data_IF_257490157524
#
_entry.id   IF_257490157524
#
_cell.length_a   1.000
_cell.length_b   1.000
_cell.length_c   1.000
_cell.angle_alpha   90.00
_cell.angle_beta   90.00
_cell.angle_gamma   90.00
#
_symmetry.space_group_name_H-M   'P 1'
#
loop_
_entity.id
_entity.type
_entity.pdbx_description
1 polymer ?
#
# COMPACT_ATOMS: atom_id res chain seq x y z
N UNK A 1 3.93 9.00 -5.75
CA UNK A 1 3.60 9.99 -7.12
C UNK A 1 5.10 10.17 -8.15
N UNK A 2 5.08 9.78 -8.99
CA UNK A 2 5.97 10.21 -9.95
C UNK A 2 6.86 12.08 -9.67
N UNK A 3 6.13 13.02 -9.72
CA UNK A 3 6.22 13.84 -10.13
C UNK A 3 7.30 14.48 -8.29
N UNK A 4 6.92 13.61 -6.87
CA UNK A 4 7.93 13.87 -6.01
C UNK A 4 8.87 12.87 -6.07
N UNK A 5 9.11 11.85 -6.76
CA UNK A 5 10.17 10.67 -6.38
C UNK A 5 11.58 11.89 -7.76
N UNK A 6 10.42 11.97 -9.00
CA UNK A 6 11.44 12.76 -9.88
C UNK A 6 11.80 14.54 -9.51
N UNK A 7 11.10 14.79 -8.90
CA UNK A 7 11.44 16.23 -9.05
C UNK A 7 12.06 17.24 -7.50
N UNK A 8 11.26 15.96 -6.46
CA UNK A 8 11.33 16.66 -5.63
C UNK A 8 12.98 15.69 -4.26
N UNK A 9 12.89 14.14 -4.64
CA UNK A 9 14.10 13.42 -4.54
C UNK A 9 15.45 13.05 -5.56
N UNK A 10 15.15 14.02 -6.85
CA UNK A 10 15.83 13.72 -7.64
C UNK A 10 16.35 12.27 -8.04
N UNK A 11 15.37 11.54 -7.72
CA UNK A 11 15.44 9.85 -7.82
C UNK A 11 14.72 9.24 -9.07
N UNK A 12 15.15 8.26 -10.22
CA UNK A 12 14.78 7.69 -11.22
C UNK A 12 13.15 7.08 -10.56
N UNK A 13 12.31 7.06 -11.93
CA UNK A 13 11.29 6.58 -11.73
C UNK A 13 10.75 5.68 -12.53
N UNK A 14 11.03 3.89 -11.98
CA UNK A 14 11.10 3.08 -12.93
C UNK A 14 9.93 2.07 -12.08
N UNK A 15 9.32 1.62 -12.28
CA UNK A 15 8.65 0.31 -12.33
C UNK A 15 8.49 0.13 -10.74
N UNK A 16 7.29 1.18 -10.51
CA UNK A 16 6.98 1.09 -8.90
C UNK A 16 6.67 0.09 -7.78
N UNK A 17 5.58 -0.63 -8.77
CA UNK A 17 5.26 -1.79 -8.32
C UNK A 17 5.97 -2.88 -7.78
N UNK A 18 6.87 -3.26 -9.58
CA UNK A 18 7.53 -4.30 -9.11
C UNK A 18 9.01 -4.44 -8.32
N UNK A 19 9.43 -2.97 -7.85
CA UNK A 19 10.10 -2.47 -7.51
C UNK A 19 9.88 -2.55 -5.68
N UNK A 20 8.45 -2.19 -5.37
CA UNK A 20 7.96 -1.85 -4.00
C UNK A 20 7.55 -3.71 -3.72
N UNK A 21 7.23 -4.61 -4.39
CA UNK A 21 7.24 -6.05 -4.26
C UNK A 21 8.24 -6.42 -4.10
N UNK A 22 9.75 -6.51 -4.59
CA UNK A 22 11.17 -6.76 -4.77
C UNK A 22 11.23 -6.15 -3.07
N UNK A 23 11.22 -4.75 -2.56
CA UNK A 23 11.90 -4.41 -1.44
C UNK A 23 10.71 -5.16 -0.11
N UNK A 24 9.79 -5.34 -0.56
CA UNK A 24 8.98 -6.43 0.55
C UNK A 24 9.58 -7.89 0.72
N UNK A 25 9.82 -8.28 -0.43
CA UNK A 25 10.50 -9.49 -0.09
C UNK A 25 11.76 -9.73 0.16
N UNK A 26 12.83 -8.64 0.04
CA UNK A 26 14.21 -8.55 0.37
C UNK A 26 13.63 -8.00 1.99
N UNK A 27 13.11 -6.96 2.10
CA UNK A 27 13.05 -6.72 3.97
C UNK A 27 11.97 -8.34 4.48
N UNK A 28 11.34 -9.04 4.23
CA UNK A 28 11.07 -10.34 4.32
C UNK A 28 12.14 -11.41 4.44
N UNK A 29 13.14 -11.29 3.89
CA UNK A 29 14.01 -12.28 3.65
C UNK A 29 15.41 -11.78 4.56
N UNK A 30 15.50 -10.53 4.78
CA UNK A 30 16.18 -10.20 5.91
C UNK A 30 15.22 -10.75 7.31
N UNK A 31 14.25 -10.28 7.72
CA UNK A 31 14.03 -11.05 9.16
C UNK A 31 13.96 -12.51 9.18
N UNK A 32 13.68 -13.24 7.58
CA UNK A 32 14.03 -14.67 8.06
C UNK A 32 15.27 -14.71 7.83
N UNK A 33 16.32 -14.20 8.14
CA UNK A 33 17.78 -14.63 8.51
C UNK A 33 18.22 -14.58 9.88
N UNK A 34 17.28 -13.33 10.01
CA UNK A 34 17.26 -12.78 11.91
C UNK A 34 16.88 -14.03 12.90
N UNK A 35 15.75 -14.34 11.96
CA UNK A 35 14.79 -15.69 13.49
C UNK A 35 15.30 -16.89 13.01
N UNK A 36 15.62 -16.92 11.89
CA UNK A 36 16.18 -18.54 11.42
C UNK A 36 17.38 -18.58 11.57
N UNK A 37 18.54 -17.75 11.56
CA UNK A 37 19.84 -17.72 11.03
C UNK A 37 20.10 -18.52 9.83
N UNK A 38 19.29 -18.65 9.02
CA UNK A 38 19.71 -18.88 7.85
C UNK A 38 20.48 -17.69 6.60
N UNK A 39 21.60 -18.07 5.89
CA UNK A 39 22.57 -17.25 5.62
C UNK A 39 21.56 -15.80 4.65
N UNK A 40 21.71 -14.82 4.65
CA UNK A 40 21.10 -14.26 3.36
C UNK A 40 21.42 -14.12 2.49
N UNK A 41 20.75 -14.36 1.26
CA UNK A 41 21.00 -14.43 0.14
C UNK A 41 19.59 -14.01 -0.81
N UNK A 42 19.66 -12.84 -0.79
CA UNK A 42 17.94 -12.13 -1.58
C UNK A 42 18.86 -11.84 -2.63
N UNK A 43 18.62 -12.19 -4.32
CA UNK A 43 18.78 -11.56 -5.45
C UNK A 43 17.79 -11.38 -6.10
N UNK A 44 17.39 -10.25 -6.50
CA UNK A 44 16.48 -9.94 -7.32
C UNK A 44 17.13 -8.18 -8.55
N UNK A 45 15.96 -7.97 -8.91
CA UNK A 45 16.37 -6.92 -10.40
C UNK A 45 16.75 -5.63 -9.56
N UNK A 46 16.10 -5.00 -8.38
CA UNK A 46 16.22 -3.76 -7.86
C UNK A 46 17.23 -4.01 -6.96
N UNK A 47 16.95 -5.15 -6.08
CA UNK A 47 17.54 -5.14 -4.11
C UNK A 47 18.34 -6.44 -4.50
N UNK A 48 19.94 -6.33 -3.67
CA UNK A 48 20.40 -7.75 -3.82
C UNK A 48 21.33 -7.65 -2.33
N UNK A 49 20.71 -8.49 -1.59
CA UNK A 49 21.41 -8.86 -0.20
C UNK A 49 22.01 -9.87 0.40
N UNK A 50 23.21 -10.06 0.34
CA UNK A 50 23.88 -11.53 0.25
C UNK A 50 25.14 -11.25 1.29
N UNK A 51 24.83 -10.11 2.56
CA UNK A 51 26.01 -10.16 3.45
C UNK A 51 24.95 -9.92 5.17
N UNK A 52 25.26 -10.50 5.69
CA UNK A 52 24.60 -10.71 6.99
C UNK A 52 25.79 -10.57 8.24
N UNK A 53 26.57 -9.66 8.70
CA UNK A 53 27.48 -9.88 9.74
C UNK A 53 26.98 -10.16 11.35
N UNK A 54 27.73 -10.80 11.80
CA UNK A 54 27.67 -10.91 13.64
C UNK A 54 26.86 -9.64 13.91
N UNK A 55 27.52 -8.56 13.64
CA UNK A 55 27.62 -7.35 14.45
C UNK A 55 26.15 -6.73 13.98
N UNK A 56 25.28 -6.58 12.96
CA UNK A 56 24.14 -5.95 12.56
C UNK A 56 23.24 -7.29 12.49
N UNK A 57 23.23 -8.52 13.04
CA UNK A 57 22.22 -9.37 13.55
C UNK A 57 21.32 -9.47 14.85
N UNK A 58 19.95 -8.75 14.55
CA UNK A 58 19.31 -8.23 16.09
C UNK A 58 19.50 -9.77 16.97
N UNK A 59 19.65 -10.71 16.31
CA UNK A 59 18.87 -12.00 16.91
C UNK A 59 17.65 -12.35 16.31
N UNK A 60 17.17 -13.17 17.26
CA UNK A 60 15.85 -13.61 16.45
C UNK A 60 14.50 -12.68 17.73
N UNK A 61 13.53 -12.49 16.97
CA UNK A 61 12.41 -11.47 17.41
C UNK A 61 11.32 -12.35 18.43
N UNK A 62 11.46 -12.34 19.57
CA UNK A 62 10.61 -13.02 20.18
C UNK A 62 9.14 -13.12 19.82
N UNK A 63 8.64 -12.22 18.94
CA UNK A 63 7.07 -11.79 18.69
C UNK A 63 7.21 -12.50 17.30
N UNK A 64 8.13 -13.13 16.32
CA UNK A 64 7.91 -13.09 15.33
C UNK A 64 8.25 -12.36 14.02
N UNK A 65 7.82 -12.30 12.73
CA UNK A 65 8.61 -11.04 12.11
C UNK A 65 7.51 -9.91 12.23
N UNK A 66 7.42 -9.04 12.21
CA UNK A 66 6.42 -7.75 11.95
C UNK A 66 5.19 -7.84 11.18
N UNK A 67 4.33 -7.95 11.25
CA UNK A 67 3.39 -7.64 9.70
C UNK A 67 3.54 -6.17 8.94
N UNK A 68 3.47 -6.72 7.54
CA UNK A 68 3.95 -5.62 6.61
C UNK A 68 2.45 -4.99 6.04
N UNK A 69 2.36 -3.77 6.44
CA UNK A 69 1.16 -2.93 5.47
C UNK A 69 1.66 -2.47 4.40
N UNK A 70 0.80 -2.44 3.62
CA UNK A 70 0.88 -1.68 2.15
C UNK A 70 -0.16 -0.47 1.51
N UNK A 71 -0.08 0.59 1.39
CA UNK A 71 -1.01 1.60 0.82
C UNK A 71 -0.67 1.60 -0.58
N UNK A 72 -2.07 1.38 -1.00
CA UNK A 72 -1.98 1.34 -2.33
C UNK A 72 -3.34 1.85 -3.60
N UNK A 73 -3.46 2.78 -4.28
CA UNK A 73 -4.46 2.98 -4.70
C UNK A 73 -4.78 2.31 -6.38
N UNK A 74 -3.82 2.14 -7.28
CA UNK A 74 -3.90 1.73 -8.27
C UNK A 74 -3.96 0.31 -8.54
N UNK A 75 -4.32 -0.83 -9.54
CA UNK A 75 -4.71 -2.14 -9.44
C UNK A 75 -2.73 -3.00 -8.97
N UNK A 76 -2.18 -2.50 -9.34
CA UNK A 76 -0.39 -3.15 -9.57
C UNK A 76 -0.18 -2.94 -7.96
N UNK A 77 -0.25 -1.87 -7.45
CA UNK A 77 0.49 -2.09 -5.74
C UNK A 77 -0.41 -2.38 -5.16
N UNK A 78 -1.88 -2.73 -5.69
CA UNK A 78 -3.05 -3.25 -4.58
C UNK A 78 -2.84 -5.17 -5.24
N UNK A 79 -2.38 -5.79 -6.07
CA UNK A 79 -2.01 -6.67 -6.38
C UNK A 79 -0.28 -6.85 -5.53
N UNK A 80 0.07 -6.57 -5.82
CA UNK A 80 1.58 -6.41 -4.53
C UNK A 80 1.17 -6.97 -3.10
N UNK A 81 0.47 -5.43 -2.68
CA UNK A 81 0.01 -5.98 -1.21
C UNK A 81 -0.54 -7.17 -1.00
N UNK A 82 -2.04 -7.80 -2.25
CA UNK A 82 -2.27 -9.26 -1.75
C UNK A 82 -1.29 -10.17 -1.46
N UNK A 83 -0.54 -9.82 -2.88
CA UNK A 83 1.11 -10.57 -3.71
C UNK A 83 1.91 -11.04 -1.76
N UNK A 84 2.17 -9.84 -0.78
CA UNK A 84 3.12 -9.79 -0.05
C UNK A 84 2.89 -9.36 0.98
N UNK A 85 1.81 -8.35 1.68
CA UNK A 85 1.47 -8.10 2.45
C UNK A 85 0.43 -8.54 3.91
N UNK A 86 0.08 -8.31 4.63
CA UNK A 86 -0.59 -8.36 5.27
C UNK A 86 -2.00 -7.79 5.63
N UNK A 87 -1.35 -6.85 5.64
CA UNK A 87 -2.44 -5.41 5.63
C UNK A 87 -2.33 -4.23 4.32
N UNK A 88 -3.21 -4.56 3.68
CA UNK A 88 -3.49 -3.15 2.47
C UNK A 88 -4.61 -2.25 3.27
N UNK A 89 -3.39 -0.87 3.24
CA UNK A 89 -3.84 -0.22 3.71
C UNK A 89 -4.67 1.05 2.51
N UNK A 90 -6.45 1.11 2.04
CA UNK A 90 -6.89 1.30 1.52
C UNK A 90 -6.71 3.65 1.77
N UNK A 91 -6.85 4.25 0.76
CA UNK A 91 -7.20 5.45 0.94
C UNK A 91 -8.63 6.18 0.99
N UNK A 92 -8.62 6.99 1.52
CA UNK A 92 -9.83 7.64 2.40
C UNK A 92 -10.82 8.46 0.68
N UNK A 93 -10.38 8.55 0.12
CA UNK A 93 -10.65 8.75 -1.32
C UNK A 93 -11.34 7.69 -2.22
N UNK A 94 -11.72 7.10 -1.24
CA UNK A 94 -12.66 5.36 -2.23
C UNK A 94 -13.71 5.45 -2.23
N UNK A 95 -14.80 4.06 -2.31
CA UNK A 95 -15.74 3.78 -2.00
C UNK A 95 -16.51 2.68 -2.25
N UNK A 96 -17.02 1.76 -1.42
CA UNK A 96 -17.68 0.91 -1.16
C UNK A 96 -17.83 0.23 -3.04
N UNK A 97 -18.41 0.49 -3.92
CA UNK A 97 -18.34 0.60 -5.32
C UNK A 97 -16.93 0.19 -5.71
N UNK A 98 -16.24 0.95 -5.65
CA UNK A 98 -14.65 0.90 -6.00
C UNK A 98 -13.62 -0.49 -5.11
N UNK A 99 -13.94 -0.14 -3.91
CA UNK A 99 -13.65 -1.37 -3.13
C UNK A 99 -13.99 -2.63 -3.44
N UNK A 100 -15.32 -3.09 -3.98
CA UNK A 100 -16.03 -4.32 -4.45
C UNK A 100 -15.31 -4.86 -5.88
N UNK A 101 -15.11 -3.66 -6.63
CA UNK A 101 -14.94 -4.27 -8.35
C UNK A 101 -13.98 -3.95 -8.40
N UNK A 102 -12.55 -3.47 -7.63
CA UNK A 102 -11.26 -2.69 -8.42
C UNK A 102 -10.61 -3.87 -7.42
N UNK A 103 -10.85 -3.02 -5.71
CA UNK A 103 -9.37 -2.99 -4.99
C UNK A 103 -9.71 -4.62 -4.20
N UNK A 104 -10.89 -5.16 -4.26
CA UNK A 104 -10.37 -6.70 -3.95
C UNK A 104 -10.24 -7.74 -4.76
N UNK A 105 -11.03 -7.42 -5.99
CA UNK A 105 -10.61 -8.20 -6.97
C UNK A 105 -8.57 -8.31 -7.40
N UNK A 106 -8.32 -6.91 -7.58
CA UNK A 106 -7.03 -6.76 -7.52
C UNK A 106 -6.52 -7.51 -6.05
N UNK A 107 -6.60 -7.32 -4.99
CA UNK A 107 -6.01 -8.30 -3.59
C UNK A 107 -6.22 -9.68 -3.93
N UNK A 108 -7.24 -10.54 -4.57
CA UNK A 108 -7.54 -11.59 -4.81
C UNK A 108 -6.10 -12.44 -5.57
N UNK A 109 -6.39 -11.41 -6.98
CA UNK A 109 -5.06 -11.35 -7.86
C UNK A 109 -3.67 -12.05 -7.40
N UNK A 110 -3.77 -11.24 -6.73
CA UNK A 110 -2.01 -10.62 -5.95
C UNK A 110 -2.14 -12.17 -4.85
N UNK A 111 -2.98 -12.35 -4.07
CA UNK A 111 -3.11 -13.31 -3.08
C UNK A 111 -2.60 -14.89 -3.92
N UNK A 112 -3.54 -15.01 -4.82
CA UNK A 112 -3.63 -16.18 -5.38
C UNK A 112 -2.24 -16.51 -6.24
N UNK A 113 -1.43 -15.35 -6.35
CA UNK A 113 -0.40 -15.42 -7.27
C UNK A 113 1.09 -15.82 -6.18
N UNK A 114 0.46 -16.12 -4.58
CA UNK A 114 1.32 -16.17 -3.73
C UNK A 114 0.56 -17.67 -3.34
N UNK A 115 -0.24 -18.25 -3.67
CA UNK A 115 -0.85 -19.41 -3.17
C UNK A 115 -1.61 -18.86 -1.85
N UNK A 116 -1.72 -17.39 -1.26
CA UNK A 116 -2.80 -16.99 -0.48
C UNK A 116 -4.52 -16.90 -0.51
N UNK A 117 -4.73 -16.40 -0.07
CA UNK A 117 -6.29 -16.02 0.04
C UNK A 117 -6.40 -14.83 0.82
N UNK A 118 -7.34 -14.04 -0.50
CA UNK A 118 -8.13 -12.89 0.67
C UNK A 118 -7.87 -12.53 2.08
N UNK A 119 -8.56 -13.77 2.10
CA UNK A 119 -8.54 -13.94 4.01
C UNK A 119 -7.24 -13.72 4.75
N UNK A 120 -6.10 -14.12 3.95
CA UNK A 120 -4.71 -13.45 4.62
C UNK A 120 -4.33 -12.05 4.57
N UNK A 121 -4.92 -11.10 4.22
CA UNK A 121 -4.99 -9.54 4.05
C UNK A 121 -6.01 -8.93 4.59
N UNK A 122 -5.59 -8.28 5.76
CA UNK A 122 -7.04 -7.13 6.42
C UNK A 122 -6.55 -5.94 5.55
N UNK A 123 -7.75 -5.64 5.06
CA UNK A 123 -8.17 -4.31 4.90
C UNK A 123 -8.28 -3.56 5.61
N UNK A 124 -8.13 -2.70 5.48
CA UNK A 124 -7.73 -0.97 6.35
C UNK A 124 -7.56 -0.22 5.81
N UNK A 125 -8.32 1.17 6.12
CA UNK A 125 -8.79 2.39 5.66
C UNK A 125 -9.57 3.51 6.67
N UNK A 126 -9.31 5.01 6.28
CA UNK A 126 -9.86 6.00 7.04
C UNK A 126 -11.07 6.33 6.14
N UNK A 127 -12.03 6.56 7.08
CA UNK A 127 -13.01 7.60 6.52
C UNK A 127 -13.43 8.88 7.04
N UNK A 128 -13.79 9.12 5.87
CA UNK A 128 -14.07 10.91 6.40
C UNK A 128 -15.65 11.04 7.48
N UNK A 129 -15.26 11.71 8.28
CA UNK A 129 -16.23 12.22 9.58
C UNK A 129 -16.54 13.12 9.37
N UNK A 130 -18.04 13.84 9.23
CA UNK A 130 -18.37 15.13 9.23
C UNK A 130 -19.19 15.13 10.36
N UNK A 131 -18.95 16.01 11.21
CA UNK A 131 -19.56 16.09 12.55
C UNK A 131 -19.25 17.76 13.08
N UNK A 132 -20.61 18.10 13.88
CA UNK A 132 -20.34 19.28 13.81
C UNK A 132 -21.07 19.60 15.96
N UNK A 133 -21.34 20.33 16.53
CA UNK A 133 -22.07 20.34 17.80
C UNK A 133 -23.35 21.17 17.64
N UNK A 134 -23.44 22.48 15.91
CA UNK A 134 -24.50 22.54 15.84
C UNK A 134 -24.27 23.13 14.26
N UNK A 135 -25.58 23.39 13.37
CA UNK A 135 -25.69 23.63 12.17
C UNK A 135 -24.72 24.03 10.98
N UNK A 136 -24.04 25.37 11.98
CA UNK A 136 -23.02 26.15 11.67
C UNK A 136 -21.70 25.20 11.34
N UNK A 137 -21.36 24.62 12.58
CA UNK A 137 -20.01 23.77 12.66
C UNK A 137 -20.31 22.81 11.91
N UNK A 138 -21.44 21.89 11.57
CA UNK A 138 -21.40 20.80 10.57
C UNK A 138 -21.34 21.80 8.90
N UNK A 139 -21.82 22.53 8.84
CA UNK A 139 -22.30 23.04 7.46
C UNK A 139 -20.09 23.59 6.93
N UNK A 140 -19.52 24.11 8.09
CA UNK A 140 -18.33 24.73 7.36
C UNK A 140 -17.61 23.14 7.54
N UNK A 141 -17.57 21.82 8.66
CA UNK A 141 -17.02 20.71 8.44
C UNK A 141 -17.28 20.02 7.15
N UNK A 142 -18.31 20.01 6.84
CA UNK A 142 -19.07 19.44 5.53
C UNK A 142 -18.51 20.28 4.00
N UNK A 143 -18.16 21.63 3.91
CA UNK A 143 -16.99 22.24 2.88
C UNK A 143 -16.22 22.30 3.50
N UNK A 144 -15.65 21.79 4.46
CA UNK A 144 -13.37 21.52 4.62
C UNK A 144 -13.61 20.00 3.35
N UNK A 145 -14.33 19.30 4.03
CA UNK A 145 -14.30 17.81 3.77
C UNK A 145 -14.48 17.85 2.02
N UNK A 146 -16.01 18.53 1.25
CA UNK A 146 -15.24 18.87 0.53
C UNK A 146 -14.72 19.53 -0.61
N UNK A 147 -13.69 20.27 -0.21
CA UNK A 147 -12.59 21.11 -0.96
C UNK A 147 -11.69 19.58 -0.51
N UNK A 148 -11.55 19.14 0.54
CA UNK A 148 -10.73 17.80 0.62
C UNK A 148 -10.96 16.78 -0.35
N UNK A 149 -12.28 16.29 -0.97
CA UNK A 149 -12.63 15.49 -1.81
C UNK A 149 -12.06 16.07 -2.81
N UNK A 150 -12.43 17.12 -3.59
CA UNK A 150 -12.17 17.71 -4.75
C UNK A 150 -10.55 17.96 -4.77
N UNK A 151 -9.87 18.18 -3.86
CA UNK A 151 -8.40 18.22 -4.04
C UNK A 151 -7.64 16.94 -4.52
N UNK A 152 -8.28 15.49 -4.04
CA UNK A 152 -8.22 13.78 -4.21
C UNK A 152 -8.42 13.82 -5.66
N UNK A 153 -9.80 14.60 -6.09
CA UNK A 153 -10.51 14.04 -7.33
C UNK A 153 -9.48 14.64 -8.52
N UNK A 154 -8.78 15.89 -8.29
CA UNK A 154 -8.06 16.42 -9.19
C UNK A 154 -6.57 16.20 -9.16
N UNK A 155 -6.29 14.89 -8.83
CA UNK A 155 -5.54 13.81 -8.54
C UNK A 155 -5.19 12.38 -9.42
N UNK A 156 -4.50 12.71 -10.85
CA UNK A 156 -4.57 11.48 -12.06
C UNK A 156 -4.45 10.01 -11.14
N UNK A 157 -3.52 10.03 -9.92
CA UNK A 157 -3.99 8.81 -9.64
C UNK A 157 -4.84 7.92 -8.25
N UNK A 158 -6.01 8.93 -8.41
CA UNK A 158 -6.98 8.63 -7.77
C UNK A 158 -8.23 8.99 -9.08
N UNK A 159 -8.19 9.19 -10.55
CA UNK A 159 -9.31 9.27 -11.02
C UNK A 159 -9.63 7.76 -11.90
N UNK A 160 -9.35 6.74 -11.09
CA UNK A 160 -10.00 5.62 -11.33
C UNK A 160 -11.08 5.24 -10.68
N UNK A 161 -11.18 5.93 -9.06
CA UNK A 161 -12.51 5.74 -8.32
C UNK A 161 -13.32 6.90 -8.92
N UNK A 162 -13.42 7.76 -9.75
CA UNK A 162 -14.27 8.74 -10.21
C UNK A 162 -14.97 7.73 -11.46
N UNK A 163 -13.90 7.46 -12.08
CA UNK A 163 -14.15 6.55 -13.57
C UNK A 163 -15.62 5.47 -12.89
N UNK A 164 -15.01 4.64 -12.23
CA UNK A 164 -16.16 3.77 -11.84
C UNK A 164 -16.88 3.57 -11.45
N UNK A 165 -17.46 5.27 -11.29
CA UNK A 165 -18.70 5.71 -11.36
C UNK A 165 -19.04 6.56 -12.66
N UNK A 166 -18.15 6.65 -13.34
CA UNK A 166 -18.75 7.65 -14.51
C UNK A 166 -18.63 8.93 -14.42
N UNK A 167 -18.18 9.25 -13.40
CA UNK A 167 -17.71 10.70 -13.25
C UNK A 167 -15.90 11.33 -13.21
N UNK A 168 -15.52 10.15 -14.11
CA UNK A 168 -14.15 10.88 -14.62
C UNK A 168 -13.79 11.92 -16.16
N UNK A 169 -15.12 12.64 -16.35
CA UNK A 169 -15.36 13.61 -17.14
C UNK A 169 -14.77 15.11 -16.47
#
# INVERSE_FOLDING_TARGET
IKAHITRRFSMEWSKPAARMREMILATKAIWNSWNTGEKLDFRGDFYEHTLMTPFFHPGENPYGAPRMALAGVGPLMTEVAGETCDVFLAHGFTTEKYLREETIPALERGAERAGRSLSDVEISGPLFVVTGNNEEELEKAKQGTRQQIAFYGSTPAYRGVLECHGWGE
#
